data_IF_312912666324
#
_entry.id   IF_312912666324
#
_cell.length_a   1.000
_cell.length_b   1.000
_cell.length_c   1.000
_cell.angle_alpha   90.00
_cell.angle_beta   90.00
_cell.angle_gamma   90.00
#
_symmetry.space_group_name_H-M   'P 1'
#
loop_
_entity.id
_entity.type
_entity.pdbx_description
1 polymer ?
#
# COMPACT_ATOMS: atom_id res chain seq x y z
N UNK A 1 -21.86 34.91 -78.56
CA UNK A 1 -22.65 34.16 -77.70
C UNK A 1 -22.36 34.95 -76.46
N UNK A 2 -23.70 34.38 -76.18
CA UNK A 2 -23.90 34.76 -74.31
C UNK A 2 -23.35 33.45 -73.64
N UNK A 3 -23.50 33.58 -71.93
CA UNK A 3 -23.26 35.00 -71.03
C UNK A 3 -22.22 35.04 -69.95
N UNK A 4 -22.06 35.71 -69.09
CA UNK A 4 -21.92 36.00 -68.06
C UNK A 4 -21.72 35.15 -66.29
N UNK A 5 -20.74 34.95 -65.51
CA UNK A 5 -20.90 35.62 -64.28
C UNK A 5 -20.12 35.32 -63.62
N UNK A 6 -19.22 36.47 -63.04
CA UNK A 6 -20.04 37.21 -61.79
C UNK A 6 -19.78 36.78 -61.08
N UNK A 7 -18.62 37.33 -59.74
CA UNK A 7 -18.61 37.35 -58.20
C UNK A 7 -17.66 38.55 -57.80
N UNK A 8 -18.20 39.42 -57.19
CA UNK A 8 -18.16 40.78 -56.18
C UNK A 8 -16.39 40.73 -55.62
N UNK A 9 -16.48 41.63 -55.57
CA UNK A 9 -14.72 41.98 -54.65
C UNK A 9 -15.34 42.57 -53.27
N UNK A 10 -15.38 42.10 -52.00
CA UNK A 10 -15.38 42.63 -50.43
C UNK A 10 -15.92 41.26 -49.58
N UNK A 11 -14.89 41.23 -48.62
CA UNK A 11 -13.68 42.14 -47.69
C UNK A 11 -14.70 41.45 -46.71
N UNK A 12 -13.51 41.99 -45.15
CA UNK A 12 -13.47 41.57 -44.40
C UNK A 12 -13.24 40.17 -43.66
N UNK A 13 -12.03 40.72 -43.08
CA UNK A 13 -11.69 39.96 -41.30
C UNK A 13 -11.46 38.65 -40.61
N UNK A 14 -10.32 38.75 -40.82
CA UNK A 14 -9.70 38.35 -39.11
C UNK A 14 -10.74 37.55 -38.10
N UNK A 15 -10.20 36.07 -37.85
CA UNK A 15 -10.39 35.33 -36.85
C UNK A 15 -9.38 34.57 -36.78
N UNK A 16 -8.32 34.53 -36.10
CA UNK A 16 -7.59 33.70 -35.12
C UNK A 16 -7.82 33.09 -33.87
N UNK A 17 -9.06 32.18 -33.91
CA UNK A 17 -9.59 31.55 -32.60
C UNK A 17 -8.42 31.17 -31.72
N UNK A 18 -7.54 31.73 -30.90
CA UNK A 18 -6.58 31.15 -29.76
C UNK A 18 -7.68 30.05 -28.72
N UNK A 19 -7.94 28.87 -29.28
CA UNK A 19 -8.28 27.56 -28.33
C UNK A 19 -7.45 27.81 -27.12
N UNK A 20 -7.36 28.43 -26.28
CA UNK A 20 -6.85 28.25 -24.62
C UNK A 20 -7.64 26.92 -24.14
N UNK A 21 -6.82 25.80 -24.54
CA UNK A 21 -7.36 24.30 -24.08
C UNK A 21 -6.54 25.10 -22.37
N UNK A 22 -7.29 25.73 -21.45
CA UNK A 22 -7.37 25.58 -19.70
C UNK A 22 -7.32 24.08 -19.69
N UNK A 23 -6.33 22.92 -19.66
CA UNK A 23 -6.38 22.01 -18.99
C UNK A 23 -6.48 22.51 -17.28
N UNK A 24 -7.45 22.12 -17.11
CA UNK A 24 -7.41 22.01 -15.39
C UNK A 24 -6.20 20.85 -15.04
N UNK A 25 -5.55 21.39 -14.81
CA UNK A 25 -4.59 20.26 -13.95
C UNK A 25 -5.05 20.47 -12.46
N UNK A 26 -5.87 20.01 -12.43
CA UNK A 26 -6.85 19.51 -11.24
C UNK A 26 -5.07 19.32 -10.21
N UNK A 27 -5.38 20.25 -8.89
CA UNK A 27 -4.09 21.05 -7.75
C UNK A 27 -4.39 18.67 -7.32
N UNK A 28 -2.99 18.33 -7.36
CA UNK A 28 -3.07 17.02 -6.64
C UNK A 28 -3.56 17.51 -5.71
N UNK A 29 -4.49 17.30 -5.13
CA UNK A 29 -4.46 17.35 -3.83
C UNK A 29 -3.74 16.55 -2.69
N UNK A 30 -3.44 17.06 -1.96
CA UNK A 30 -2.37 16.24 -0.82
C UNK A 30 -3.30 14.76 -0.50
N UNK A 31 -3.73 13.94 -1.07
CA UNK A 31 -4.99 12.81 -0.17
C UNK A 31 -3.50 12.03 0.50
N UNK A 32 -4.13 11.80 1.50
CA UNK A 32 -3.04 11.01 2.48
C UNK A 32 -3.28 9.49 1.62
N UNK A 33 -2.83 8.91 1.50
CA UNK A 33 -2.73 7.30 1.65
C UNK A 33 -3.63 6.80 2.19
N UNK A 34 -4.88 5.86 1.44
CA UNK A 34 -5.99 5.21 2.00
C UNK A 34 -5.47 4.13 4.11
N UNK A 35 -3.49 3.76 3.62
CA UNK A 35 -3.14 3.04 3.97
C UNK A 35 -1.80 2.97 4.07
N UNK A 36 -0.63 2.36 5.14
CA UNK A 36 0.38 2.06 4.79
C UNK A 36 0.32 0.05 4.78
N UNK A 37 1.19 -0.50 3.68
CA UNK A 37 1.49 -1.52 3.94
C UNK A 37 2.92 -1.91 4.15
N UNK A 38 3.42 -2.47 5.36
CA UNK A 38 5.09 -2.42 5.22
C UNK A 38 5.03 -4.11 5.47
N UNK A 39 6.20 -3.91 4.19
CA UNK A 39 6.78 -6.16 4.08
C UNK A 39 7.93 -5.87 5.03
N UNK A 40 7.56 -6.96 5.55
CA UNK A 40 8.85 -7.70 6.50
C UNK A 40 9.53 -9.19 5.92
N UNK A 41 10.34 -8.91 5.10
CA UNK A 41 10.88 -10.22 4.53
C UNK A 41 12.18 -10.84 5.34
N UNK A 42 12.63 -10.20 6.88
CA UNK A 42 14.11 -10.84 7.46
C UNK A 42 13.37 -11.16 8.09
N UNK A 43 13.85 -12.50 9.26
CA UNK A 43 14.23 -13.03 10.19
C UNK A 43 15.42 -12.56 11.41
N UNK A 44 15.78 -11.37 10.54
CA UNK A 44 16.69 -10.86 12.35
C UNK A 44 15.87 -10.20 12.83
N UNK A 45 16.38 -10.50 14.51
CA UNK A 45 15.64 -9.86 15.81
C UNK A 45 15.24 -8.36 15.58
N UNK A 46 16.17 -7.69 15.20
CA UNK A 46 16.00 -6.25 14.55
C UNK A 46 15.04 -6.11 13.62
N UNK A 47 15.20 -6.82 12.31
CA UNK A 47 13.97 -5.96 11.35
C UNK A 47 12.88 -6.56 12.17
N UNK A 48 12.76 -7.65 12.16
CA UNK A 48 10.93 -8.17 13.04
C UNK A 48 10.26 -7.37 13.97
N UNK A 49 11.80 -6.61 14.71
CA UNK A 49 10.88 -5.60 15.39
C UNK A 49 10.29 -4.60 14.73
N UNK A 50 10.62 -4.31 13.57
CA UNK A 50 10.27 -2.94 12.64
C UNK A 50 8.42 -3.20 12.74
N UNK A 51 8.07 -4.55 12.55
CA UNK A 51 6.77 -4.91 12.51
C UNK A 51 5.70 -4.35 13.67
N UNK A 52 6.32 -3.68 14.83
CA UNK A 52 6.20 -3.09 16.03
C UNK A 52 6.34 -1.80 16.06
N UNK A 53 7.28 -1.32 15.70
CA UNK A 53 7.86 0.05 15.76
C UNK A 53 7.81 1.07 14.88
N UNK A 54 7.08 0.71 13.43
CA UNK A 54 6.91 0.90 12.55
C UNK A 54 5.66 1.57 12.81
N UNK A 55 4.80 0.43 12.97
CA UNK A 55 3.02 0.52 13.16
C UNK A 55 3.10 1.47 14.25
N UNK A 56 3.43 1.63 15.92
CA UNK A 56 3.02 2.42 16.42
C UNK A 56 3.70 3.36 16.13
N UNK A 57 4.88 3.82 15.29
CA UNK A 57 4.86 5.43 14.90
C UNK A 57 4.15 5.68 13.85
N UNK A 58 3.66 5.16 12.60
CA UNK A 58 2.76 4.91 11.89
C UNK A 58 1.65 5.82 12.63
N UNK A 59 0.71 4.84 13.64
CA UNK A 59 -0.23 5.20 14.24
C UNK A 59 -0.41 6.41 15.20
N UNK A 60 1.00 6.60 15.68
CA UNK A 60 1.33 8.29 16.83
C UNK A 60 1.31 9.14 15.54
N UNK A 61 1.91 9.45 14.73
CA UNK A 61 2.04 10.19 13.60
C UNK A 61 1.36 10.62 12.68
N UNK A 62 0.16 9.65 12.77
CA UNK A 62 -1.35 10.11 11.80
C UNK A 62 -2.20 10.46 13.00
N UNK A 63 -2.75 9.91 14.14
CA UNK A 63 -3.51 9.77 14.76
C UNK A 63 -3.35 11.63 15.51
N UNK A 64 -2.14 11.92 15.51
CA UNK A 64 -1.48 13.49 16.25
C UNK A 64 -1.80 14.77 14.92
N UNK A 65 -2.47 14.16 13.80
CA UNK A 65 -3.05 14.91 12.73
C UNK A 65 -4.71 14.61 12.85
N UNK A 66 -5.32 14.21 13.79
CA UNK A 66 -6.55 13.44 13.32
C UNK A 66 -7.25 12.51 12.28
N UNK A 67 -5.75 11.75 11.97
CA UNK A 67 -5.84 11.02 10.47
C UNK A 67 -5.81 9.45 11.50
N UNK A 68 -7.11 8.64 11.07
CA UNK A 68 -6.78 7.29 11.25
C UNK A 68 -6.56 6.58 10.25
N UNK A 69 -5.00 5.92 9.86
CA UNK A 69 -4.30 5.25 8.90
C UNK A 69 -4.69 3.70 8.94
N UNK A 70 -4.97 3.36 8.18
CA UNK A 70 -4.66 1.87 8.20
C UNK A 70 -3.23 1.15 8.21
N UNK A 71 -3.09 0.29 8.81
CA UNK A 71 -1.52 -0.73 8.28
C UNK A 71 -2.14 -1.88 8.51
N UNK A 72 -0.98 -2.37 7.81
CA UNK A 72 -1.34 -4.07 7.34
C UNK A 72 0.35 -4.38 7.28
N UNK A 73 0.67 -5.21 8.32
CA UNK A 73 2.16 -5.90 8.23
C UNK A 73 2.03 -6.68 7.54
N UNK A 74 2.96 -6.99 6.23
CA UNK A 74 2.76 -8.39 5.45
C UNK A 74 4.25 -9.26 5.54
N UNK A 75 4.36 -10.26 6.01
CA UNK A 75 5.53 -11.21 6.65
C UNK A 75 5.62 -11.75 5.42
N UNK A 76 6.40 -12.04 4.80
CA UNK A 76 7.02 -12.39 3.24
C UNK A 76 8.27 -13.37 3.57
N UNK A 77 8.43 -14.60 2.80
CA UNK A 77 10.17 -15.33 2.91
C UNK A 77 9.77 -16.03 4.36
N UNK A 78 11.40 -15.38 4.18
CA UNK A 78 12.47 -15.36 6.12
C UNK A 78 11.36 -14.65 6.89
N UNK A 79 10.78 -13.54 6.58
CA UNK A 79 10.23 -12.94 7.38
C UNK A 79 9.02 -13.24 8.34
N UNK A 80 8.36 -14.54 7.70
CA UNK A 80 7.21 -15.03 8.37
C UNK A 80 7.70 -15.56 9.90
N UNK A 81 8.76 -15.59 10.46
CA UNK A 81 9.29 -15.67 11.86
C UNK A 81 8.71 -14.61 12.69
N UNK A 82 8.10 -13.46 12.15
CA UNK A 82 7.86 -12.73 13.06
C UNK A 82 6.28 -13.05 13.32
N UNK A 83 5.15 -13.47 12.44
CA UNK A 83 4.37 -14.49 13.06
C UNK A 83 4.10 -15.72 13.21
N UNK A 84 5.76 -16.40 13.76
CA UNK A 84 5.37 -17.32 14.21
C UNK A 84 5.53 -17.55 15.45
N UNK A 85 4.29 -18.57 16.03
CA UNK A 85 4.32 -18.43 17.19
C UNK A 85 5.23 -19.60 18.28
N UNK A 86 6.16 -20.78 17.44
CA UNK A 86 6.89 -21.63 17.93
C UNK A 86 7.95 -20.84 17.89
N UNK A 87 8.71 -19.53 17.11
CA UNK A 87 9.94 -19.04 17.00
C UNK A 87 9.80 -17.59 17.09
N UNK A 88 8.73 -16.74 17.03
CA UNK A 88 9.16 -15.09 17.46
C UNK A 88 9.08 -15.21 18.90
N UNK A 89 10.60 -14.17 19.06
CA UNK A 89 10.08 -13.90 20.72
C UNK A 89 8.96 -12.11 20.66
N UNK A 90 8.29 -12.15 19.85
CA UNK A 90 7.84 -10.64 19.67
C UNK A 90 5.97 -11.46 19.98
N UNK A 91 5.77 -12.45 20.43
CA UNK A 91 4.12 -12.78 20.22
C UNK A 91 3.28 -11.70 21.24
N UNK A 92 3.59 -11.55 22.78
CA UNK A 92 3.33 -10.78 23.26
C UNK A 92 3.31 -8.91 22.98
N UNK A 93 4.65 -8.41 22.76
CA UNK A 93 4.11 -6.97 22.22
C UNK A 93 3.76 -7.05 20.84
N UNK A 94 3.34 -7.92 20.26
CA UNK A 94 2.47 -7.90 18.77
C UNK A 94 1.26 -8.21 19.13
N UNK A 95 0.43 -8.72 20.17
CA UNK A 95 -0.28 -8.86 20.34
C UNK A 95 -1.28 -7.60 21.38
N UNK A 96 -0.03 -6.73 21.95
CA UNK A 96 -0.41 -5.87 22.72
C UNK A 96 -0.96 -4.77 22.00
N UNK A 97 0.35 -4.23 20.94
CA UNK A 97 -0.18 -3.92 19.94
C UNK A 97 -1.08 -3.55 18.96
N UNK A 98 -1.67 -5.13 18.22
CA UNK A 98 -2.52 -5.37 17.74
C UNK A 98 -4.42 -5.05 19.20
N UNK A 99 -4.40 -5.22 20.02
CA UNK A 99 -5.00 -4.55 20.88
C UNK A 99 -5.47 -3.54 21.04
N UNK A 100 -4.20 -2.38 21.00
CA UNK A 100 -4.26 -1.27 21.04
C UNK A 100 -4.40 -0.21 20.03
N UNK A 101 -3.87 -0.84 18.73
CA UNK A 101 -4.69 -0.46 17.11
C UNK A 101 -5.41 -1.39 16.64
N UNK A 102 -6.71 -1.02 16.61
CA UNK A 102 -7.85 -1.42 15.78
C UNK A 102 -7.48 -1.59 14.49
N UNK A 103 -6.96 -0.76 13.61
CA UNK A 103 -6.42 -0.72 12.24
C UNK A 103 -5.33 -1.41 11.95
N UNK A 104 -4.79 -2.43 12.35
CA UNK A 104 -3.83 -3.03 12.57
C UNK A 104 -4.08 -4.46 12.09
N UNK A 105 -3.77 -4.93 10.92
CA UNK A 105 -3.37 -6.20 10.49
C UNK A 105 -2.51 -6.92 10.75
N UNK A 106 -2.27 -7.79 10.71
CA UNK A 106 -1.42 -9.11 10.63
C UNK A 106 -1.27 -9.90 9.21
N UNK A 107 -0.86 -10.45 8.25
CA UNK A 107 -0.85 -11.05 6.89
C UNK A 107 0.44 -11.76 7.14
N UNK A 108 0.05 -13.20 6.97
CA UNK A 108 1.46 -14.18 6.75
C UNK A 108 1.63 -14.77 5.26
N UNK A 109 2.06 -14.48 4.63
CA UNK A 109 2.52 -15.41 3.17
C UNK A 109 2.16 -16.98 3.21
N UNK A 110 0.97 -17.57 2.91
CA UNK A 110 0.86 -18.54 2.75
C UNK A 110 2.04 -19.47 2.12
N UNK A 111 2.16 -19.42 1.08
CA UNK A 111 3.38 -19.63 -0.12
C UNK A 111 4.71 -20.00 0.70
N UNK A 112 4.95 -18.60 1.46
CA UNK A 112 6.29 -18.80 2.33
C UNK A 112 5.65 -19.92 3.50
N UNK A 113 4.85 -19.51 4.15
CA UNK A 113 5.01 -20.60 5.25
C UNK A 113 4.85 -22.22 4.50
N UNK A 114 4.25 -22.46 3.29
CA UNK A 114 4.03 -23.86 3.25
C UNK A 114 5.66 -24.08 2.70
N UNK A 115 6.65 -23.71 1.84
CA UNK A 115 7.89 -23.95 1.79
C UNK A 115 9.15 -24.06 3.06
N UNK A 116 8.34 -23.28 4.04
CA UNK A 116 9.14 -23.26 5.39
C UNK A 116 8.69 -24.50 6.29
N UNK A 117 7.85 -25.01 6.09
CA UNK A 117 7.14 -26.37 6.65
C UNK A 117 7.27 -27.31 6.09
N UNK A 118 7.38 -27.87 4.66
CA UNK A 118 8.41 -28.71 3.68
C UNK A 118 9.82 -28.72 4.33
N UNK A 119 10.54 -27.66 4.42
CA UNK A 119 12.03 -27.53 4.74
C UNK A 119 11.70 -28.28 6.27
N UNK A 120 11.44 -27.55 7.19
CA UNK A 120 11.53 -27.54 8.58
C UNK A 120 10.44 -29.14 9.20
N UNK A 121 9.75 -29.63 7.85
CA UNK A 121 9.16 -30.56 8.48
C UNK A 121 8.07 -30.42 9.98
N UNK A 122 7.78 -29.87 9.91
CA UNK A 122 6.70 -28.88 11.07
C UNK A 122 5.41 -28.51 10.64
N UNK A 123 4.27 -28.86 11.27
CA UNK A 123 3.35 -27.44 11.21
C UNK A 123 3.79 -26.09 11.63
N UNK A 124 3.58 -25.02 11.33
CA UNK A 124 4.25 -23.39 11.40
C UNK A 124 2.78 -23.32 12.00
N UNK A 125 2.62 -22.96 13.86
CA UNK A 125 1.61 -22.19 14.46
C UNK A 125 1.69 -21.03 14.06
N UNK A 126 0.46 -19.96 13.86
CA UNK A 126 0.35 -18.72 13.49
C UNK A 126 0.30 -18.21 14.92
N UNK A 127 0.65 -16.73 15.59
CA UNK A 127 0.71 -16.07 16.06
C UNK A 127 -1.27 -15.58 16.56
N UNK A 128 -1.88 -15.43 17.38
CA UNK A 128 -3.06 -14.89 17.57
C UNK A 128 -3.46 -13.91 16.83
N UNK A 129 -4.55 -13.62 16.09
CA UNK A 129 -4.16 -12.46 15.26
C UNK A 129 -3.67 -12.40 13.58
N UNK A 130 -2.70 -12.81 13.47
CA UNK A 130 -2.44 -13.21 12.20
C UNK A 130 -3.16 -14.04 11.36
N UNK A 131 -3.00 -13.34 10.00
CA UNK A 131 -3.82 -14.30 9.08
C UNK A 131 -3.23 -14.85 7.62
N UNK A 132 -3.45 -15.85 7.07
CA UNK A 132 -2.53 -16.07 5.79
C UNK A 132 -3.44 -15.38 4.83
N UNK A 133 -2.37 -14.95 3.80
CA UNK A 133 -2.78 -14.57 2.23
C UNK A 133 -2.41 -15.16 1.66
N UNK A 134 -2.35 -15.56 -0.02
CA UNK A 134 -1.99 -16.70 -0.61
C UNK A 134 -0.65 -16.12 -1.03
N UNK A 135 -0.41 -15.04 -1.39
CA UNK A 135 1.09 -14.71 -1.39
C UNK A 135 1.24 -13.29 -0.94
N UNK A 136 2.22 -13.14 0.10
CA UNK A 136 2.86 -11.84 0.22
C UNK A 136 2.89 -10.93 -0.49
N UNK A 137 3.93 -11.02 -1.33
CA UNK A 137 4.37 -9.99 -2.09
C UNK A 137 2.92 -9.22 -3.39
N UNK A 138 2.39 -10.75 -3.54
CA UNK A 138 0.37 -10.22 -4.62
C UNK A 138 0.13 -9.26 -3.52
N UNK A 139 0.02 -9.38 -1.97
CA UNK A 139 -0.64 -8.69 -0.51
C UNK A 139 -0.38 -7.15 -0.78
N UNK A 140 0.94 -6.98 -1.31
CA UNK A 140 1.43 -5.80 -0.53
C UNK A 140 1.31 -5.41 -2.59
N UNK A 141 1.38 -5.05 -3.18
CA UNK A 141 0.82 -4.81 -4.86
C UNK A 141 -0.45 -4.92 -4.69
N UNK A 142 -1.92 -5.52 -4.24
CA UNK A 142 -2.95 -5.35 -4.13
C UNK A 142 -3.39 -3.91 -3.62
N UNK A 143 -2.85 -3.70 -2.11
CA UNK A 143 -2.65 -2.72 -1.09
C UNK A 143 -2.38 -1.60 -1.88
N UNK A 144 -1.44 -1.46 -2.75
CA UNK A 144 -0.43 -0.20 -3.28
C UNK A 144 -1.54 -0.15 -4.72
N UNK A 145 -1.85 -0.84 -5.02
CA UNK A 145 -3.16 -0.58 -6.05
C UNK A 145 -4.83 0.01 -5.55
N UNK A 146 -4.80 -0.15 -3.88
CA UNK A 146 -6.04 0.14 -3.28
C UNK A 146 -5.41 1.68 -2.48
N UNK A 147 -3.93 2.23 -3.11
CA UNK A 147 -3.57 3.57 -2.66
C UNK A 147 -3.18 3.18 -1.69
N UNK A 148 -2.31 2.63 -0.68
CA UNK A 148 -2.12 2.10 0.48
C UNK A 148 -0.29 2.74 -0.35
N UNK A 149 0.13 3.48 0.81
CA UNK A 149 1.88 3.77 0.76
C UNK A 149 2.77 2.68 1.04
N UNK A 150 3.84 1.89 0.48
CA UNK A 150 4.65 0.86 1.19
C UNK A 150 5.62 1.30 1.74
N UNK A 151 6.46 0.68 2.86
CA UNK A 151 7.46 0.50 3.47
C UNK A 151 7.96 -0.70 3.40
N UNK A 152 9.33 -0.97 3.27
CA UNK A 152 10.16 -1.92 3.58
C UNK A 152 11.01 -2.19 4.52
N UNK A 153 10.95 -3.37 5.48
CA UNK A 153 11.62 -3.52 6.73
C UNK A 153 13.07 -4.62 6.35
#
# INVERSE_FOLDING_TARGET
MIPANGWSRRGLLAGTAILTAGGTAAAKEDRLADGVVILIDSNEPYVMGHAISYSANLSRHFADRGARLLIEVVANGKGIDVFRADKTPLVEPLATLRQSLPNLTYSMCASSKAIAEAKEQISIPLISGASLVPFGIGRVVDLQLKGFAYIHA
#
